data_IF_748740639939
#
_entry.id   IF_748740639939
#
_cell.length_a   1.000
_cell.length_b   1.000
_cell.length_c   1.000
_cell.angle_alpha   90.00
_cell.angle_beta   90.00
_cell.angle_gamma   90.00
#
_symmetry.space_group_name_H-M   'P 1'
#
loop_
_entity.id
_entity.type
_entity.pdbx_description
1 polymer ?
#
# COMPACT_ATOMS: atom_id res chain seq x y z
N UNK A 1 9.17 -41.26 44.62
CA UNK A 1 10.30 -40.27 45.12
C UNK A 1 10.12 -39.56 44.27
N UNK A 2 10.45 -38.17 44.04
CA UNK A 2 10.93 -36.95 43.68
C UNK A 2 11.14 -37.30 41.77
N UNK A 3 9.68 -36.68 40.96
CA UNK A 3 9.77 -36.38 39.22
C UNK A 3 10.64 -34.81 39.82
N UNK A 4 11.34 -33.98 38.93
CA UNK A 4 11.71 -33.15 39.11
C UNK A 4 11.56 -32.77 37.46
N UNK A 5 10.72 -31.23 37.82
CA UNK A 5 9.95 -30.84 36.38
C UNK A 5 11.32 -29.50 36.57
N UNK A 6 11.54 -29.39 34.93
CA UNK A 6 12.04 -28.22 34.70
C UNK A 6 11.46 -27.26 33.69
N UNK A 7 11.45 -26.09 34.52
CA UNK A 7 10.74 -25.33 33.89
C UNK A 7 11.12 -24.47 32.97
N UNK A 8 10.54 -24.31 31.67
CA UNK A 8 11.35 -23.71 30.48
C UNK A 8 10.36 -22.33 30.65
N UNK A 9 12.03 -21.54 30.90
CA UNK A 9 11.56 -20.03 31.01
C UNK A 9 11.29 -19.07 29.13
N UNK A 10 10.62 -18.53 29.01
CA UNK A 10 10.72 -18.18 28.00
C UNK A 10 11.70 -17.07 27.56
N UNK A 11 11.83 -17.07 26.26
CA UNK A 11 13.21 -16.37 25.80
C UNK A 11 12.32 -14.96 25.77
N UNK A 12 13.67 -14.31 27.04
CA UNK A 12 13.36 -12.69 27.19
C UNK A 12 14.23 -11.57 25.99
N UNK A 13 14.82 -12.60 25.06
CA UNK A 13 15.50 -11.74 24.39
C UNK A 13 14.56 -11.19 23.29
N UNK A 14 14.02 -11.90 22.62
CA UNK A 14 13.39 -11.43 21.62
C UNK A 14 12.21 -10.37 21.84
N UNK A 15 11.88 -10.42 22.84
CA UNK A 15 10.71 -9.01 23.21
C UNK A 15 11.71 -7.90 23.17
N UNK A 16 13.24 -8.05 23.92
CA UNK A 16 13.70 -6.61 24.09
C UNK A 16 14.04 -6.41 22.17
N UNK A 17 14.31 -6.90 21.64
CA UNK A 17 14.88 -6.52 20.47
C UNK A 17 13.55 -5.70 19.84
N UNK A 18 12.66 -6.10 19.68
CA UNK A 18 11.03 -5.80 19.39
C UNK A 18 11.05 -4.31 19.80
N UNK A 19 11.30 -4.63 21.07
CA UNK A 19 11.50 -3.16 21.89
C UNK A 19 12.23 -2.07 21.83
N UNK A 20 13.35 -2.62 21.89
CA UNK A 20 14.83 -1.93 21.17
C UNK A 20 14.16 -0.49 19.84
N UNK A 21 13.74 -1.40 18.67
CA UNK A 21 13.50 -0.90 17.57
C UNK A 21 11.94 -0.06 17.29
N UNK A 22 11.20 -0.22 18.38
CA UNK A 22 9.90 0.88 18.27
C UNK A 22 10.38 1.78 19.39
N UNK A 23 11.27 1.88 20.27
CA UNK A 23 11.46 2.68 21.30
C UNK A 23 12.85 3.76 20.16
N UNK A 24 13.53 3.46 19.52
CA UNK A 24 14.31 4.13 18.74
C UNK A 24 13.67 4.58 17.55
N UNK A 25 12.20 4.21 17.17
CA UNK A 25 11.10 4.95 16.47
C UNK A 25 11.00 6.10 17.23
N UNK A 26 10.31 5.92 18.46
CA UNK A 26 9.46 7.39 19.14
C UNK A 26 10.50 8.36 19.68
N UNK A 27 11.72 7.91 20.01
CA UNK A 27 12.60 8.98 20.39
C UNK A 27 13.38 9.58 19.54
N UNK A 28 13.27 9.30 17.99
CA UNK A 28 14.17 9.85 16.86
C UNK A 28 13.15 10.70 16.47
N UNK A 29 11.72 10.58 16.57
CA UNK A 29 10.50 11.59 15.99
C UNK A 29 9.85 12.73 17.52
N UNK A 30 10.87 12.83 18.55
CA UNK A 30 10.97 13.76 19.59
C UNK A 30 12.62 14.63 19.47
N UNK A 31 12.11 15.09 18.16
CA UNK A 31 13.15 16.25 17.61
C UNK A 31 13.07 17.58 19.01
N UNK A 32 13.58 18.02 19.66
CA UNK A 32 13.51 18.80 20.37
C UNK A 32 13.16 20.33 19.89
N UNK A 33 11.69 20.76 20.23
CA UNK A 33 10.92 21.76 19.11
C UNK A 33 11.70 23.01 19.94
N UNK A 34 12.36 23.62 20.36
CA UNK A 34 13.48 24.22 20.61
C UNK A 34 14.50 24.40 19.53
N UNK A 35 14.93 23.42 18.40
CA UNK A 35 15.74 24.41 17.58
C UNK A 35 14.95 24.33 15.97
N UNK A 36 13.61 24.35 16.00
CA UNK A 36 12.76 24.54 15.09
C UNK A 36 12.87 26.17 14.86
N UNK A 37 13.37 27.30 15.77
CA UNK A 37 13.27 28.41 15.14
C UNK A 37 14.14 29.40 14.27
N UNK A 38 15.22 28.38 13.68
CA UNK A 38 16.05 29.29 12.68
C UNK A 38 16.51 27.97 12.37
N UNK A 39 15.70 28.12 10.94
CA UNK A 39 16.10 28.02 9.31
C UNK A 39 14.74 28.53 8.55
N UNK A 40 15.58 29.66 7.84
CA UNK A 40 15.16 30.51 7.09
C UNK A 40 14.63 29.60 5.67
N UNK A 41 13.30 29.52 5.54
CA UNK A 41 12.02 28.60 4.46
C UNK A 41 12.78 28.95 3.39
N UNK A 42 13.57 28.29 2.40
CA UNK A 42 13.77 27.99 0.98
C UNK A 42 12.00 27.65 0.74
N UNK A 43 11.08 28.67 0.73
CA UNK A 43 10.16 28.51 -0.01
C UNK A 43 10.76 28.59 -1.82
N UNK A 44 10.80 27.21 -1.94
CA UNK A 44 10.63 26.69 -3.14
C UNK A 44 9.17 26.79 -3.75
N UNK A 45 8.50 27.68 -4.00
CA UNK A 45 7.24 28.13 -4.14
C UNK A 45 7.43 26.76 -5.32
N UNK A 46 6.73 25.89 -5.15
CA UNK A 46 5.88 24.87 -6.21
C UNK A 46 5.09 25.90 -7.46
N UNK A 47 5.51 25.98 -8.81
CA UNK A 47 5.55 26.78 -9.53
C UNK A 47 3.90 26.74 -9.70
N UNK A 48 3.72 27.93 -9.04
CA UNK A 48 1.56 28.04 -9.01
C UNK A 48 0.85 27.26 -9.86
N UNK A 49 -0.27 27.51 -9.49
CA UNK A 49 -1.15 26.28 -9.95
C UNK A 49 -1.63 26.29 -11.01
N UNK A 50 -1.23 26.80 -12.29
CA UNK A 50 -1.21 27.76 -13.67
C UNK A 50 -0.88 27.40 -14.75
N UNK A 51 -0.06 25.95 -14.81
CA UNK A 51 -0.02 25.61 -15.97
C UNK A 51 -1.05 24.47 -16.32
N UNK A 52 -1.36 23.74 -15.91
CA UNK A 52 -2.63 23.19 -16.37
C UNK A 52 -3.49 23.70 -16.56
N UNK A 53 -4.09 24.01 -17.26
CA UNK A 53 -5.61 25.36 -17.50
C UNK A 53 -6.18 23.74 -16.90
N UNK A 54 -7.62 24.31 -16.54
CA UNK A 54 -8.50 24.09 -15.79
C UNK A 54 -9.13 22.58 -16.97
N UNK A 55 -9.06 21.65 -16.89
CA UNK A 55 -9.38 20.48 -17.43
C UNK A 55 -11.25 20.40 -16.93
N UNK A 56 -11.58 20.52 -18.11
CA UNK A 56 -12.95 20.24 -17.88
C UNK A 56 -13.39 18.87 -17.01
N UNK A 57 -14.31 18.84 -16.01
CA UNK A 57 -14.05 17.62 -15.08
C UNK A 57 -13.19 17.77 -14.05
N UNK A 58 -12.12 18.05 -13.66
CA UNK A 58 -11.17 17.77 -12.81
C UNK A 58 -11.27 19.26 -11.91
N UNK A 59 -11.76 18.85 -10.73
CA UNK A 59 -11.22 19.46 -9.69
C UNK A 59 -10.05 19.78 -8.50
N UNK A 60 -9.56 20.33 -8.63
CA UNK A 60 -8.46 20.10 -7.35
C UNK A 60 -8.77 21.10 -6.21
N UNK A 61 -8.66 20.41 -5.04
CA UNK A 61 -8.85 20.73 -3.59
C UNK A 61 -7.91 21.15 -2.93
N UNK A 62 -7.32 22.13 -2.13
CA UNK A 62 -5.86 22.14 -1.37
C UNK A 62 -6.61 21.41 0.05
N UNK A 63 -5.59 20.60 0.63
CA UNK A 63 -6.63 20.28 2.24
C UNK A 63 -6.51 21.30 3.31
N UNK A 64 -7.27 21.36 4.60
CA UNK A 64 -7.34 22.19 4.80
C UNK A 64 -6.42 22.23 6.10
N UNK A 65 -5.49 21.34 6.20
CA UNK A 65 -4.43 20.97 6.76
C UNK A 65 -3.38 20.34 6.18
N UNK A 66 -2.05 20.06 6.15
CA UNK A 66 -1.18 19.22 5.58
C UNK A 66 -1.52 17.70 6.37
N UNK A 67 -1.59 16.57 4.98
CA UNK A 67 -1.48 15.67 5.14
C UNK A 67 0.10 15.33 4.87
N UNK A 68 0.92 14.12 5.81
CA UNK A 68 2.53 14.10 5.90
C UNK A 68 2.72 13.07 4.63
N UNK A 69 2.75 11.98 5.11
CA UNK A 69 2.24 10.66 3.97
C UNK A 69 1.42 10.00 3.81
N UNK A 70 0.39 10.52 3.14
CA UNK A 70 -0.79 9.41 2.81
C UNK A 70 -0.33 8.25 2.13
N UNK A 71 -0.48 6.94 2.55
CA UNK A 71 -0.07 6.08 2.00
C UNK A 71 -1.22 5.35 1.17
N UNK A 72 -2.57 5.34 2.00
CA UNK A 72 -3.77 4.81 0.94
C UNK A 72 -5.01 5.62 1.41
N UNK A 73 -5.83 5.35 0.80
CA UNK A 73 -7.24 5.96 1.16
C UNK A 73 -8.10 5.41 0.44
N UNK A 74 -9.68 5.23 0.67
CA UNK A 74 -10.47 4.92 0.17
C UNK A 74 -12.07 6.12 0.37
N UNK A 75 -12.57 5.40 -0.61
CA UNK A 75 -14.06 6.33 -0.58
C UNK A 75 -15.05 5.42 0.56
N UNK A 76 -15.69 6.42 1.54
CA UNK A 76 -16.76 5.92 2.64
C UNK A 76 -18.48 6.67 1.37
N UNK A 77 -18.94 5.52 1.61
CA UNK A 77 -20.52 5.54 1.49
C UNK A 77 -21.13 6.19 2.43
N UNK A 78 -20.90 5.80 3.96
CA UNK A 78 -21.39 6.72 5.01
C UNK A 78 -21.68 7.84 4.94
N UNK A 79 -21.02 8.85 4.58
CA UNK A 79 -20.77 10.05 4.83
C UNK A 79 -20.49 11.22 3.41
N UNK A 80 -21.03 10.65 2.47
CA UNK A 80 -21.14 11.38 0.79
C UNK A 80 -20.45 12.08 0.63
N UNK A 81 -19.30 10.95 -0.14
CA UNK A 81 -18.09 11.58 -0.92
C UNK A 81 -17.12 11.53 -0.14
N UNK A 82 -16.88 11.25 1.13
CA UNK A 82 -15.61 11.53 1.92
C UNK A 82 -14.98 10.35 1.59
N UNK A 83 -13.19 10.80 1.58
CA UNK A 83 -12.37 9.59 1.84
C UNK A 83 -11.96 9.56 3.24
N UNK A 84 -11.68 8.00 3.49
CA UNK A 84 -10.64 7.67 4.80
C UNK A 84 -9.37 7.79 4.17
N UNK A 85 -8.66 8.29 5.08
CA UNK A 85 -7.27 8.38 4.50
C UNK A 85 -6.31 7.57 5.80
N UNK A 86 -5.70 7.19 5.40
CA UNK A 86 -3.81 6.63 6.40
C UNK A 86 -2.89 7.61 5.96
N UNK A 87 -2.78 8.70 7.37
CA UNK A 87 -1.26 9.15 7.28
C UNK A 87 -0.40 8.69 8.68
N UNK A 88 0.48 8.01 7.79
CA UNK A 88 1.21 6.88 8.60
C UNK A 88 2.54 7.52 9.34
N UNK A 89 2.82 8.92 9.17
CA UNK A 89 3.57 9.59 9.37
C UNK A 89 2.93 10.57 10.79
N UNK A 90 1.51 10.35 10.68
CA UNK A 90 0.95 10.76 11.81
C UNK A 90 0.44 9.13 13.02
N UNK A 91 0.59 8.29 12.30
CA UNK A 91 -0.12 7.39 12.82
C UNK A 91 -1.82 7.28 13.10
N UNK A 92 -2.01 8.00 11.87
CA UNK A 92 -4.01 8.50 12.15
C UNK A 92 -4.48 8.23 10.75
N UNK A 93 -5.64 7.42 10.93
CA UNK A 93 -7.01 7.49 10.07
C UNK A 93 -7.63 8.66 10.29
N UNK A 94 -7.75 9.70 9.05
CA UNK A 94 -8.46 10.43 8.64
C UNK A 94 -9.39 10.91 7.90
N UNK A 95 -10.59 11.30 8.04
CA UNK A 95 -11.88 11.70 6.96
C UNK A 95 -11.31 12.90 6.21
N UNK A 96 -11.64 12.87 5.49
CA UNK A 96 -11.40 13.97 3.93
C UNK A 96 -12.82 14.35 3.20
N UNK A 97 -13.42 15.08 3.24
CA UNK A 97 -14.26 15.53 2.33
C UNK A 97 -13.77 15.56 0.77
N UNK A 98 -14.71 15.44 -0.47
CA UNK A 98 -14.29 15.83 -1.02
C UNK A 98 -13.95 17.42 -1.83
N UNK A 99 -13.92 18.31 -1.24
CA UNK A 99 -13.48 19.52 -0.73
C UNK A 99 -11.75 19.56 -0.07
N UNK A 100 -11.48 18.16 0.49
CA UNK A 100 -10.00 18.47 1.08
C UNK A 100 -10.24 18.97 2.78
N UNK A 101 -11.28 19.36 3.03
CA UNK A 101 -11.83 19.57 3.82
C UNK A 101 -11.45 17.92 4.96
N UNK A 102 -10.33 18.35 6.25
CA UNK A 102 -9.55 17.27 7.04
C UNK A 102 -10.62 17.21 8.80
N UNK A 103 -11.56 15.83 8.90
CA UNK A 103 -12.09 16.30 10.18
C UNK A 103 -11.57 14.55 10.80
N UNK A 104 -11.87 14.74 12.20
CA UNK A 104 -11.87 13.23 12.46
C UNK A 104 -12.72 12.08 12.64
N UNK A 105 -12.83 11.18 12.94
CA UNK A 105 -13.61 10.52 12.51
C UNK A 105 -14.86 10.22 13.50
N UNK A 106 -15.83 9.96 12.90
CA UNK A 106 -17.33 9.58 13.49
C UNK A 106 -17.08 8.95 14.77
N UNK A 107 -18.42 8.84 15.57
CA UNK A 107 -18.21 8.15 16.83
C UNK A 107 -18.54 6.93 16.27
N UNK A 108 -19.23 6.53 15.34
CA UNK A 108 -19.64 5.20 14.80
C UNK A 108 -18.26 4.44 14.68
N UNK A 109 -16.73 4.90 14.11
CA UNK A 109 -15.66 4.39 14.22
C UNK A 109 -14.84 4.74 14.98
N UNK A 110 -15.29 4.62 16.31
CA UNK A 110 -14.36 4.37 17.95
C UNK A 110 -13.47 3.38 17.86
N UNK A 111 -13.97 2.09 17.23
CA UNK A 111 -12.99 0.92 17.46
C UNK A 111 -11.50 1.50 16.22
N UNK A 112 -11.56 2.37 15.61
CA UNK A 112 -10.78 2.78 14.80
C UNK A 112 -9.95 3.60 15.60
N UNK A 113 -10.03 4.04 16.72
CA UNK A 113 -9.29 4.85 17.72
C UNK A 113 -8.57 3.97 18.59
N UNK A 114 -8.72 3.07 18.62
CA UNK A 114 -8.19 1.99 19.24
C UNK A 114 -6.56 1.02 18.41
N UNK A 115 -6.49 1.84 17.30
CA UNK A 115 -5.65 1.61 16.52
C UNK A 115 -4.17 2.23 16.77
N UNK A 116 -3.54 1.42 16.77
CA UNK A 116 -2.10 1.66 17.53
C UNK A 116 -0.85 2.47 15.84
N UNK A 117 -0.77 1.39 15.17
CA UNK A 117 -0.33 2.07 13.78
C UNK A 117 -1.03 1.85 12.44
N UNK A 118 -2.17 2.38 12.19
CA UNK A 118 -2.91 2.06 10.88
C UNK A 118 -2.07 2.56 9.84
N UNK A 119 -1.15 1.51 8.75
CA UNK A 119 -0.72 1.58 8.00
C UNK A 119 -1.26 1.88 6.49
N UNK A 120 -2.19 0.85 6.44
CA UNK A 120 -2.82 0.81 5.02
C UNK A 120 -4.60 0.73 5.51
N UNK A 121 -5.64 1.49 4.23
CA UNK A 121 -6.88 1.26 4.16
C UNK A 121 -7.14 0.89 2.20
N UNK A 122 -8.22 -0.13 2.58
CA UNK A 122 -8.38 -0.56 1.46
C UNK A 122 -10.15 -0.90 1.34
N UNK A 123 -11.21 -1.20 0.45
CA UNK A 123 -12.44 -1.51 0.21
C UNK A 123 -12.35 -2.13 -0.37
N UNK A 124 -13.56 -3.63 -0.29
CA UNK A 124 -14.42 -4.66 -1.10
C UNK A 124 -15.81 -4.38 -0.60
N UNK A 125 -16.64 -4.04 -1.81
CA UNK A 125 -18.09 -4.22 -1.56
C UNK A 125 -18.42 -3.46 -0.82
N UNK A 126 -18.87 -3.53 0.68
CA UNK A 126 -19.53 -3.65 1.85
C UNK A 126 -18.56 -3.14 2.98
N UNK A 127 -17.50 -3.26 2.32
CA UNK A 127 -16.73 -3.25 3.53
C UNK A 127 -15.54 -2.51 3.44
N UNK A 128 -14.94 -1.54 4.39
CA UNK A 128 -13.61 -0.94 5.00
C UNK A 128 -12.55 -2.23 5.44
N UNK A 129 -11.49 -2.04 5.40
CA UNK A 129 -10.33 -2.69 5.85
C UNK A 129 -9.36 -1.63 5.75
N UNK A 130 -8.40 -1.92 7.51
CA UNK A 130 -7.81 -0.88 7.88
C UNK A 130 -6.76 -1.90 8.69
N UNK A 131 -5.65 -1.78 8.00
CA UNK A 131 -4.30 -2.35 8.76
C UNK A 131 -4.15 -2.22 9.96
N UNK A 132 -3.51 -2.08 11.02
CA UNK A 132 -2.76 -2.26 12.36
C UNK A 132 -1.60 -2.87 12.59
N UNK A 133 -0.65 -1.89 11.82
CA UNK A 133 0.63 -2.41 11.84
C UNK A 133 1.69 -3.46 13.06
N UNK A 134 0.67 -2.41 13.99
CA UNK A 134 1.74 -2.87 15.51
C UNK A 134 0.95 -3.56 16.45
N UNK A 135 -0.32 -4.42 15.42
CA UNK A 135 -1.51 -5.06 16.28
C UNK A 135 -1.10 -6.41 15.75
N UNK A 136 -0.46 -6.25 14.37
CA UNK A 136 -0.56 -7.51 13.44
C UNK A 136 -1.85 -7.62 12.62
N UNK A 137 -3.16 -6.95 12.41
CA UNK A 137 -4.32 -6.99 12.52
C UNK A 137 -4.81 -6.29 11.52
N UNK A 138 -5.88 -6.73 10.87
CA UNK A 138 -7.00 -5.84 9.43
C UNK A 138 -7.95 -6.12 10.26
N UNK A 139 -8.45 -4.80 10.33
CA UNK A 139 -9.93 -4.38 11.36
C UNK A 139 -11.23 -4.06 10.14
N UNK A 140 -11.89 -4.88 10.12
CA UNK A 140 -12.82 -4.52 9.14
C UNK A 140 -14.13 -3.46 9.81
N UNK A 141 -14.61 -2.60 8.92
CA UNK A 141 -15.44 -2.20 9.19
C UNK A 141 -16.41 -2.00 8.50
N UNK A 142 -18.03 -1.81 7.91
CA UNK A 142 -19.10 -1.87 7.85
C UNK A 142 -19.09 -0.41 6.84
N UNK A 143 -18.91 -0.55 5.58
CA UNK A 143 -18.55 1.26 4.57
C UNK A 143 -19.92 1.68 4.82
N UNK A 144 -20.97 1.89 5.14
CA UNK A 144 -22.03 2.73 5.16
C UNK A 144 -22.48 3.07 6.89
N UNK A 145 -22.00 2.00 7.72
CA UNK A 145 -22.13 2.58 8.74
C UNK A 145 -20.95 2.91 9.68
N UNK A 146 -19.71 2.32 9.01
CA UNK A 146 -18.61 2.28 9.84
C UNK A 146 -18.46 1.66 11.03
N UNK A 147 -19.56 1.02 11.26
CA UNK A 147 -19.37 -0.09 12.60
C UNK A 147 -18.41 -0.90 12.39
N UNK A 148 -17.74 -1.14 13.63
CA UNK A 148 -16.87 -2.35 13.42
C UNK A 148 -17.70 -3.44 13.28
N UNK A 149 -17.02 -4.75 12.01
CA UNK A 149 -17.23 -5.73 12.09
C UNK A 149 -16.84 -6.76 12.41
N UNK A 150 -15.52 -6.79 12.06
CA UNK A 150 -14.59 -7.80 13.17
C UNK A 150 -13.23 -7.41 12.98
N UNK A 151 -12.32 -8.50 13.58
CA UNK A 151 -10.81 -8.24 13.73
C UNK A 151 -10.46 -9.37 13.58
N UNK A 152 -9.01 -9.43 12.24
CA UNK A 152 -8.21 -10.56 11.86
C UNK A 152 -7.08 -10.22 12.26
N UNK A 153 -6.47 -11.47 12.92
CA UNK A 153 -5.48 -11.58 13.40
C UNK A 153 -4.25 -11.85 12.39
N UNK A 154 -3.43 -11.64 12.04
CA UNK A 154 -2.38 -12.15 10.95
C UNK A 154 -1.21 -12.92 11.75
N UNK A 155 -1.02 -12.38 12.78
CA UNK A 155 0.74 -13.44 13.17
C UNK A 155 -0.10 -14.58 14.01
N UNK A 156 -1.27 -14.78 13.82
CA UNK A 156 -2.11 -16.50 14.49
C UNK A 156 -2.08 -17.15 13.19
N UNK A 157 -1.58 -16.71 12.02
CA UNK A 157 -2.20 -17.48 10.75
C UNK A 157 -1.14 -18.24 10.49
N UNK A 158 -1.60 -19.74 10.34
CA UNK A 158 -0.68 -20.88 9.88
C UNK A 158 -0.91 -21.61 8.55
N UNK A 159 0.05 -22.22 7.96
CA UNK A 159 -0.13 -22.62 6.71
C UNK A 159 -0.02 -24.26 6.85
N UNK A 160 -0.33 -25.17 6.33
CA UNK A 160 0.50 -26.44 5.88
C UNK A 160 1.72 -26.52 5.32
N UNK A 161 2.99 -26.18 5.50
CA UNK A 161 3.78 -27.18 4.65
C UNK A 161 4.22 -27.90 3.42
N UNK A 162 4.41 -27.75 2.20
CA UNK A 162 4.59 -28.66 1.01
C UNK A 162 5.12 -30.35 1.70
N UNK A 163 5.44 -30.43 2.86
CA UNK A 163 6.36 -31.83 3.20
C UNK A 163 5.06 -32.33 4.09
N UNK A 164 4.10 -31.39 4.73
CA UNK A 164 2.99 -31.49 5.57
C UNK A 164 3.74 -31.86 6.95
N UNK A 165 4.19 -31.83 7.50
CA UNK A 165 5.29 -32.37 8.49
C UNK A 165 5.74 -31.21 9.57
N UNK A 166 5.16 -30.07 9.17
CA UNK A 166 5.71 -28.48 9.67
C UNK A 166 4.61 -27.43 9.06
N UNK A 167 4.51 -26.77 10.59
CA UNK A 167 3.31 -25.43 10.02
C UNK A 167 4.51 -24.31 10.32
N UNK A 168 4.15 -24.02 8.96
CA UNK A 168 4.30 -22.20 8.52
C UNK A 168 3.70 -21.08 9.14
N UNK A 169 4.22 -20.27 9.65
CA UNK A 169 3.76 -18.80 9.89
C UNK A 169 3.82 -17.30 9.72
N UNK A 170 2.80 -16.99 9.21
CA UNK A 170 3.05 -15.48 8.48
C UNK A 170 3.77 -14.34 9.22
N UNK A 171 4.81 -14.37 9.15
CA UNK A 171 5.30 -13.54 10.10
C UNK A 171 5.64 -12.05 9.32
N UNK A 172 5.80 -11.27 8.20
CA UNK A 172 5.82 -10.14 7.89
C UNK A 172 5.05 -9.68 6.62
N UNK A 173 4.14 -8.82 6.64
CA UNK A 173 2.97 -8.93 5.04
C UNK A 173 3.67 -7.72 4.55
N UNK A 174 3.48 -7.49 3.07
CA UNK A 174 4.15 -6.47 2.54
C UNK A 174 3.16 -5.73 1.82
N UNK A 175 2.01 -6.56 1.43
CA UNK A 175 0.76 -6.16 0.50
C UNK A 175 -0.63 -6.95 0.75
N UNK A 176 -1.12 -6.71 0.71
CA UNK A 176 -2.46 -7.32 0.93
C UNK A 176 -3.96 -6.60 0.11
N UNK A 177 -4.80 -7.30 -0.33
CA UNK A 177 -5.83 -6.76 -0.78
C UNK A 177 -7.03 -7.83 -0.15
N UNK A 178 -8.66 -7.47 -0.16
CA UNK A 178 -9.52 -7.80 0.54
C UNK A 178 -9.91 -8.92 -0.83
N UNK A 179 -10.25 -9.54 -0.96
CA UNK A 179 -10.90 -10.98 -2.17
C UNK A 179 -12.31 -11.40 -1.73
N UNK A 180 -13.37 -11.00 -1.94
CA UNK A 180 -14.58 -11.75 -1.56
C UNK A 180 -14.72 -11.41 -0.20
N UNK A 181 -14.81 -12.41 0.89
CA UNK A 181 -14.72 -12.26 2.57
C UNK A 181 -13.44 -13.02 3.20
N UNK A 182 -12.24 -12.64 2.36
CA UNK A 182 -11.31 -13.00 2.93
C UNK A 182 -9.89 -12.02 2.57
N UNK A 183 -8.98 -12.32 2.56
CA UNK A 183 -7.46 -11.15 2.56
C UNK A 183 -6.68 -12.09 1.50
N UNK A 184 -6.23 -11.94 0.55
CA UNK A 184 -5.17 -11.94 -0.47
C UNK A 184 -3.59 -11.31 0.28
N UNK A 185 -2.95 -12.22 0.61
CA UNK A 185 -1.92 -11.81 1.15
C UNK A 185 -0.54 -11.55 0.60
N UNK A 186 0.80 -10.86 0.82
CA UNK A 186 1.97 -11.62 0.41
C UNK A 186 2.89 -10.60 1.00
N UNK A 187 3.74 -11.95 1.61
CA UNK A 187 4.53 -11.72 2.93
C UNK A 187 5.86 -12.70 2.99
N UNK A 188 6.56 -12.67 3.68
CA UNK A 188 7.40 -13.98 4.31
C UNK A 188 6.91 -14.81 5.49
N UNK A 189 7.15 -15.80 4.78
CA UNK A 189 6.55 -16.82 5.82
C UNK A 189 7.77 -17.76 6.50
N UNK A 190 7.24 -17.82 8.08
CA UNK A 190 8.74 -18.57 8.94
C UNK A 190 8.22 -20.41 8.85
N UNK A 191 9.31 -20.91 8.58
CA UNK A 191 8.69 -22.23 9.07
C UNK A 191 9.99 -22.93 9.87
N UNK A 192 8.90 -23.25 11.49
CA UNK A 192 9.92 -23.77 12.34
C UNK A 192 9.44 -25.31 12.41
N UNK A 193 10.89 -25.59 12.18
CA UNK A 193 10.89 -27.02 11.84
C UNK A 193 10.72 -27.83 13.88
N UNK A 194 10.02 -28.93 13.92
CA UNK A 194 9.96 -29.16 15.76
C UNK A 194 11.35 -30.01 16.18
N UNK A 195 12.09 -30.01 14.98
CA UNK A 195 13.02 -31.32 15.21
C UNK A 195 14.86 -30.58 15.39
N UNK A 196 14.23 -29.69 14.02
CA UNK A 196 15.82 -28.51 13.76
C UNK A 196 15.36 -26.95 14.23
N UNK A 197 16.78 -26.75 15.05
CA UNK A 197 16.67 -25.15 15.74
C UNK A 197 16.89 -24.41 14.38
N UNK A 198 16.42 -25.17 13.26
CA UNK A 198 16.89 -24.30 12.02
C UNK A 198 15.32 -23.39 11.18
N UNK A 199 15.59 -22.26 11.89
CA UNK A 199 14.46 -21.69 11.05
C UNK A 199 14.97 -21.00 9.45
N UNK A 200 13.72 -21.51 8.44
CA UNK A 200 13.53 -21.48 7.19
C UNK A 200 12.70 -20.32 6.75
N UNK A 201 13.22 -19.54 6.16
CA UNK A 201 12.09 -18.26 5.62
C UNK A 201 11.55 -18.75 3.88
N UNK A 202 9.99 -18.51 3.31
CA UNK A 202 10.10 -18.50 1.75
C UNK A 202 9.16 -16.89 2.07
N UNK A 203 9.24 -16.38 1.00
CA UNK A 203 7.79 -15.62 0.72
C UNK A 203 6.85 -16.29 0.04
N UNK A 204 5.41 -16.15 0.69
CA UNK A 204 3.84 -16.19 0.46
C UNK A 204 3.13 -15.40 -0.45
N UNK A 205 2.87 -15.90 -1.51
CA UNK A 205 1.29 -15.10 -1.34
C UNK A 205 0.25 -16.31 -1.38
N UNK A 206 -0.42 -16.21 -0.30
CA UNK A 206 -1.42 -16.52 0.41
C UNK A 206 -2.96 -16.16 0.44
N UNK A 207 -4.21 -16.75 0.33
CA UNK A 207 -5.33 -16.48 0.61
C UNK A 207 -6.24 -16.92 2.23
N UNK A 208 -6.52 -15.62 2.87
CA UNK A 208 -6.31 -15.58 4.30
C UNK A 208 -8.54 -15.89 3.90
N UNK A 209 -8.95 -17.23 4.52
CA UNK A 209 -10.30 -17.19 4.86
C UNK A 209 -10.83 -16.77 5.80
N UNK A 210 -12.12 -15.63 6.08
CA UNK A 210 -12.92 -15.10 7.57
C UNK A 210 -13.19 -16.12 8.71
N UNK A 211 -12.71 -17.59 8.17
CA UNK A 211 -12.99 -18.44 9.29
C UNK A 211 -11.54 -18.70 9.92
N UNK A 212 -10.28 -17.71 9.77
CA UNK A 212 -9.04 -18.11 10.02
C UNK A 212 -8.34 -19.10 9.34
N UNK A 213 -9.14 -19.85 8.35
CA UNK A 213 -7.98 -20.85 7.06
C UNK A 213 -7.20 -20.16 6.41
N UNK A 214 -6.35 -20.90 5.84
CA UNK A 214 -4.89 -19.75 4.96
C UNK A 214 -4.39 -21.02 4.45
N UNK A 215 -4.51 -20.18 3.08
CA UNK A 215 -3.86 -21.57 2.02
C UNK A 215 -2.80 -20.88 1.57
N UNK A 216 -1.66 -21.41 0.67
CA UNK A 216 -0.79 -20.91 0.50
C UNK A 216 -0.84 -21.06 -1.01
N UNK A 217 -1.11 -20.04 -1.67
CA UNK A 217 -1.11 -19.85 -3.46
C UNK A 217 -0.14 -19.83 -4.28
N UNK A 218 1.17 -19.13 -3.50
CA UNK A 218 2.29 -19.63 -3.95
C UNK A 218 3.41 -19.23 -3.38
N UNK A 219 4.27 -19.84 -3.68
CA UNK A 219 5.74 -20.34 -2.85
C UNK A 219 6.99 -19.21 -3.38
N UNK A 220 7.44 -18.37 -3.01
CA UNK A 220 9.02 -18.03 -4.22
C UNK A 220 10.32 -18.02 -2.74
N UNK A 221 11.21 -17.94 -3.33
CA UNK A 221 12.57 -18.20 -2.09
C UNK A 221 12.55 -17.35 -1.93
N UNK A 222 13.43 -16.80 -0.42
CA UNK A 222 13.78 -15.61 0.12
C UNK A 222 14.54 -14.65 -0.42
N UNK A 223 15.55 -15.57 -1.41
CA UNK A 223 16.47 -14.91 -1.96
C UNK A 223 16.37 -14.43 -3.25
N UNK A 224 15.14 -14.09 -3.76
CA UNK A 224 14.17 -13.74 -4.95
C UNK A 224 14.59 -12.56 -5.43
N UNK A 225 15.12 -11.80 -6.10
CA UNK A 225 15.70 -10.81 -6.29
C UNK A 225 14.33 -9.65 -6.48
N UNK A 226 13.68 -10.34 -6.69
CA UNK A 226 12.14 -9.15 -6.88
C UNK A 226 11.78 -9.03 -5.34
N UNK A 227 11.89 -9.32 -4.29
CA UNK A 227 11.38 -9.53 -2.78
C UNK A 227 11.43 -7.90 -1.93
N UNK A 228 12.50 -6.96 -2.96
CA UNK A 228 12.56 -5.84 -2.25
C UNK A 228 11.00 -4.85 -3.00
N UNK A 229 11.03 -5.08 -4.31
CA UNK A 229 10.15 -3.95 -4.86
C UNK A 229 8.77 -4.18 -3.56
N UNK A 230 8.42 -5.19 -3.39
CA UNK A 230 7.28 -5.71 -2.20
C UNK A 230 7.05 -4.62 -1.26
N UNK A 231 8.71 -5.02 -0.42
CA UNK A 231 8.66 -4.42 0.90
C UNK A 231 8.85 -2.67 0.94
N UNK A 232 8.63 -2.16 -0.28
CA UNK A 232 8.83 -0.59 -0.34
C UNK A 232 7.33 -0.32 -0.37
N UNK A 233 6.25 -0.77 -0.14
CA UNK A 233 4.78 -0.58 -0.22
C UNK A 233 4.23 0.27 -1.17
N UNK A 234 4.42 0.03 -2.65
CA UNK A 234 4.33 0.40 -3.78
C UNK A 234 3.00 -0.89 -3.56
N UNK A 235 1.99 -0.28 -4.63
CA UNK A 235 0.77 -0.82 -4.86
C UNK A 235 0.64 -1.89 -6.01
N UNK A 236 1.16 -3.29 -5.48
CA UNK A 236 1.00 -4.61 -6.95
C UNK A 236 -0.06 -5.47 -6.63
N UNK A 237 -1.07 -4.80 -5.80
CA UNK A 237 -2.44 -5.62 -5.50
C UNK A 237 -3.28 -4.98 -5.22
N UNK A 238 -4.60 -5.27 -6.80
CA UNK A 238 -5.85 -5.02 -6.73
C UNK A 238 -6.53 -5.91 -6.39
N UNK A 239 -8.04 -5.56 -6.16
CA UNK A 239 -9.68 -6.08 -6.29
C UNK A 239 -10.04 -5.70 -7.86
N UNK A 240 -10.74 -6.69 -8.10
CA UNK A 240 -11.55 -6.23 -9.35
C UNK A 240 -12.32 -7.47 -9.89
N UNK A 241 -14.05 -6.96 -10.16
CA UNK A 241 -14.65 -8.29 -10.49
C UNK A 241 -14.66 -9.23 -9.47
N UNK A 242 -14.44 -8.67 -7.94
CA UNK A 242 -14.42 -10.08 -6.77
C UNK A 242 -12.92 -11.08 -7.09
N UNK A 243 -12.23 -10.56 -7.92
CA UNK A 243 -10.81 -11.78 -7.92
C UNK A 243 -9.92 -10.56 -7.24
N UNK A 244 -8.75 -11.58 -6.90
CA UNK A 244 -7.43 -10.48 -6.30
C UNK A 244 -6.37 -10.49 -7.97
N UNK A 245 -6.09 -9.47 -7.91
CA UNK A 245 -4.51 -8.95 -8.87
C UNK A 245 -3.68 -9.12 -8.55
N UNK A 246 -2.32 -9.68 -8.95
CA UNK A 246 -0.83 -9.52 -8.07
C UNK A 246 -0.41 -8.99 -9.86
N UNK A 247 0.27 -8.11 -9.57
CA UNK A 247 1.42 -7.18 -10.43
C UNK A 247 3.06 -7.97 -9.87
N UNK A 248 2.99 -9.24 -10.73
CA UNK A 248 4.43 -10.18 -10.45
C UNK A 248 5.68 -9.37 -11.32
N UNK A 249 6.22 -9.33 -10.77
CA UNK A 249 8.12 -8.71 -11.63
C UNK A 249 8.65 -10.08 -11.07
N UNK A 250 9.57 -10.77 -12.35
CA UNK A 250 10.69 -11.37 -12.43
C UNK A 250 11.56 -11.20 -14.10
N UNK A 251 11.83 -12.31 -14.53
CA UNK A 251 12.19 -12.26 -15.78
C UNK A 251 11.17 -11.72 -17.15
N UNK A 252 10.11 -12.36 -16.31
CA UNK A 252 8.92 -10.77 -16.90
C UNK A 252 7.81 -10.62 -16.49
N UNK A 253 7.41 -9.24 -16.69
CA UNK A 253 6.56 -8.79 -15.56
C UNK A 253 4.92 -9.35 -15.96
N UNK A 254 4.02 -9.97 -15.03
CA UNK A 254 2.79 -10.62 -15.25
C UNK A 254 1.65 -10.13 -14.53
N UNK A 255 0.82 -10.04 -15.02
CA UNK A 255 -0.34 -9.89 -13.88
C UNK A 255 -0.98 -11.21 -13.44
N UNK A 256 -1.24 -11.63 -12.80
CA UNK A 256 -1.70 -12.99 -12.07
C UNK A 256 -3.54 -12.37 -11.54
N UNK A 257 -4.11 -13.65 -11.66
CA UNK A 257 -5.48 -13.47 -11.28
C UNK A 257 -5.51 -14.65 -9.91
N UNK A 258 -6.31 -14.14 -9.13
CA UNK A 258 -6.37 -15.09 -8.06
C UNK A 258 -7.75 -15.26 -7.48
N UNK A 259 -8.28 -16.19 -8.37
CA UNK A 259 -9.96 -16.14 -7.93
C UNK A 259 -10.29 -16.64 -6.40
N UNK A 260 -11.73 -16.00 -5.85
CA UNK A 260 -12.40 -16.62 -4.24
C UNK A 260 -11.70 -17.41 -4.25
N UNK A 261 -11.94 -19.08 -4.91
CA UNK A 261 -10.98 -20.25 -4.59
C UNK A 261 -9.73 -20.37 -4.55
N UNK A 262 -8.93 -19.15 -4.34
CA UNK A 262 -7.35 -19.56 -4.19
C UNK A 262 -6.81 -19.85 -5.66
N UNK A 263 -7.47 -20.19 -6.77
CA UNK A 263 -6.46 -20.06 -8.49
C UNK A 263 -6.16 -19.63 -9.04
N UNK A 264 -4.55 -19.60 -9.32
CA UNK A 264 -3.89 -18.95 -10.05
C UNK A 264 -3.76 -18.78 -11.45
N UNK A 265 -4.14 -17.66 -12.24
CA UNK A 265 -4.41 -17.76 -13.45
C UNK A 265 -3.32 -16.61 -14.07
N UNK A 266 -2.13 -17.05 -14.54
CA UNK A 266 -1.42 -16.07 -15.59
C UNK A 266 -2.48 -14.71 -16.43
N UNK A 267 -2.55 -13.58 -16.33
CA UNK A 267 -3.98 -12.88 -16.81
C UNK A 267 -3.44 -12.60 -18.07
N UNK A 268 -1.53 -11.76 -17.84
CA UNK A 268 -1.54 -11.33 -18.88
C UNK A 268 0.16 -11.22 -18.28
N UNK A 269 0.92 -11.27 -19.83
CA UNK A 269 2.66 -10.93 -19.75
C UNK A 269 2.67 -9.57 -20.12
N UNK A 270 3.23 -8.47 -19.67
CA UNK A 270 3.22 -7.16 -19.34
C UNK A 270 4.31 -7.06 -20.65
N UNK A 271 4.48 -6.26 -21.97
CA UNK A 271 5.50 -5.81 -22.84
C UNK A 271 6.79 -5.30 -22.36
N UNK A 272 7.78 -5.34 -22.84
CA UNK A 272 8.61 -4.88 -22.03
C UNK A 272 9.24 -3.38 -22.03
N UNK A 273 8.48 -2.79 -22.89
CA UNK A 273 8.94 -1.27 -22.94
C UNK A 273 7.69 -0.77 -21.65
N UNK A 274 6.53 -1.21 -21.11
CA UNK A 274 6.32 -1.22 -19.91
C UNK A 274 6.67 -1.67 -18.71
N UNK A 275 7.67 -2.00 -18.86
CA UNK A 275 8.57 -3.18 -17.61
C UNK A 275 9.52 -2.77 -17.36
N UNK A 276 10.36 -2.31 -18.73
CA UNK A 276 11.73 -1.60 -19.27
C UNK A 276 12.11 -0.25 -18.24
N UNK A 277 11.57 0.23 -17.22
CA UNK A 277 11.84 0.94 -15.62
C UNK A 277 13.05 0.25 -14.98
N UNK A 278 13.98 0.49 -15.11
CA UNK A 278 14.75 0.61 -13.88
C UNK A 278 13.54 0.46 -12.33
N UNK A 279 13.96 -0.71 -12.03
CA UNK A 279 13.43 -1.33 -10.50
C UNK A 279 14.02 -0.54 -9.66
N UNK A 280 13.37 0.75 -9.11
CA UNK A 280 14.17 1.72 -8.33
C UNK A 280 14.40 1.04 -6.79
N UNK A 281 15.23 -0.23 -6.75
CA UNK A 281 15.88 -1.14 -5.81
C UNK A 281 16.59 0.14 -5.28
N UNK A 282 16.51 -0.38 -4.10
CA UNK A 282 17.54 0.64 -3.28
C UNK A 282 18.34 -0.54 -2.85
N UNK A 283 19.98 -0.17 -3.60
CA UNK A 283 21.47 -1.51 -2.91
C UNK A 283 20.58 -1.36 -1.69
N UNK A 284 21.20 -2.72 -1.29
CA UNK A 284 21.45 -2.90 0.32
C UNK A 284 22.85 -2.55 0.76
N UNK A 285 22.86 -1.00 0.40
CA UNK A 285 24.00 -0.60 0.95
C UNK A 285 24.33 -0.75 2.88
N UNK A 286 25.07 -1.31 3.64
CA UNK A 286 24.97 -1.71 4.69
C UNK A 286 24.97 -0.27 5.30
N UNK A 287 23.88 0.14 5.95
CA UNK A 287 23.38 1.39 6.98
C UNK A 287 22.58 2.34 6.97
N UNK A 288 21.66 2.07 5.10
CA UNK A 288 19.99 2.63 5.10
C UNK A 288 19.05 1.36 5.83
N UNK A 289 18.83 2.20 7.08
CA UNK A 289 17.61 1.76 7.68
C UNK A 289 16.48 2.71 7.77
N UNK A 290 15.51 2.49 8.11
CA UNK A 290 14.26 3.56 8.42
C UNK A 290 13.97 4.33 7.51
N UNK A 291 13.92 5.56 7.97
CA UNK A 291 12.95 6.80 6.83
C UNK A 291 14.10 7.12 5.76
N UNK A 292 15.84 6.74 5.95
CA UNK A 292 17.01 7.29 5.16
C UNK A 292 16.59 6.08 3.77
N UNK A 293 16.04 4.76 4.19
CA UNK A 293 15.83 3.98 3.36
C UNK A 293 15.22 4.25 2.48
N UNK A 294 14.06 4.53 3.26
CA UNK A 294 12.16 5.21 2.23
C UNK A 294 12.71 6.43 1.89
N UNK A 295 13.32 7.39 1.94
CA UNK A 295 13.99 8.47 1.38
C UNK A 295 14.97 8.31 0.06
N UNK A 296 15.37 7.30 0.35
CA UNK A 296 16.79 7.04 -1.04
C UNK A 296 15.75 6.41 -1.87
N UNK A 297 14.91 5.14 -1.58
CA UNK A 297 13.87 4.37 -2.25
C UNK A 297 12.77 5.27 -3.30
N UNK A 298 12.25 6.44 -2.87
CA UNK A 298 11.34 7.35 -3.10
C UNK A 298 12.25 8.20 -4.35
N UNK A 299 13.28 8.56 -3.83
CA UNK A 299 14.56 9.11 -4.95
C UNK A 299 14.55 8.74 -6.09
N UNK A 300 15.15 6.89 -5.75
CA UNK A 300 15.47 6.27 -7.28
C UNK A 300 13.87 6.04 -7.67
N UNK A 301 12.98 6.14 -7.47
CA UNK A 301 11.54 6.36 -7.89
C UNK A 301 11.58 7.78 -9.08
N UNK A 302 11.82 9.15 -8.05
CA UNK A 302 12.46 10.09 -8.99
C UNK A 302 12.97 10.31 -10.13
N UNK A 303 14.11 10.10 -9.58
CA UNK A 303 15.09 9.73 -10.55
C UNK A 303 14.91 9.02 -11.43
N UNK A 304 13.98 7.93 -11.65
CA UNK A 304 13.77 6.69 -12.78
C UNK A 304 12.92 7.27 -14.39
N UNK A 305 13.48 7.08 -15.02
CA UNK A 305 13.02 8.05 -16.24
C UNK A 305 11.55 7.22 -16.62
N UNK A 306 11.14 5.86 -16.62
CA UNK A 306 10.28 5.64 -16.33
C UNK A 306 10.04 4.27 -15.10
N UNK A 307 8.67 4.65 -14.50
CA UNK A 307 8.25 3.62 -13.34
C UNK A 307 6.65 2.82 -13.63
N UNK A 308 6.73 1.55 -13.34
CA UNK A 308 5.58 1.11 -13.31
C UNK A 308 4.96 0.84 -11.55
N UNK A 309 4.21 2.24 -11.67
CA UNK A 309 3.89 2.43 -10.44
C UNK A 309 2.56 1.71 -8.81
N UNK A 310 1.80 1.07 -10.09
CA UNK A 310 1.23 0.26 -9.50
C UNK A 310 0.08 -0.15 -9.82
N UNK A 311 -1.33 -1.32 -9.37
CA UNK A 311 -2.14 -1.82 -10.53
C UNK A 311 -3.09 -1.84 -9.43
N UNK A 312 -4.10 -1.14 -9.97
CA UNK A 312 -5.46 -0.45 -9.21
C UNK A 312 -6.32 -1.32 -9.92
N UNK A 313 -7.69 -1.77 -9.22
CA UNK A 313 -8.62 -2.24 -9.16
C UNK A 313 -9.92 -0.77 -9.38
N UNK A 314 -10.99 -1.04 -9.81
CA UNK A 314 -12.13 -0.32 -10.05
C UNK A 314 -13.33 -0.71 -10.35
N UNK A 315 -14.50 -1.32 -9.93
CA UNK A 315 -15.19 -2.14 -10.04
C UNK A 315 -15.06 -3.64 -10.97
N UNK A 316 -15.11 -3.34 -12.41
CA UNK A 316 -14.96 -4.83 -13.06
C UNK A 316 -14.10 -4.28 -13.71
N UNK A 317 -12.76 -3.08 -13.48
CA UNK A 317 -11.99 -2.99 -14.83
C UNK A 317 -10.89 -2.61 -13.79
N UNK A 318 -9.22 -3.10 -14.53
CA UNK A 318 -7.97 -3.16 -13.78
C UNK A 318 -7.41 -2.00 -14.76
N UNK A 319 -6.32 -1.68 -13.83
CA UNK A 319 -5.22 -0.31 -14.38
C UNK A 319 -4.02 -0.67 -14.15
N UNK A 320 -3.17 -0.48 -15.00
CA UNK A 320 -1.36 -0.01 -14.47
C UNK A 320 -1.57 1.55 -14.09
N UNK A 321 -0.92 1.89 -13.17
CA UNK A 321 -0.40 3.07 -13.23
C UNK A 321 0.83 3.60 -13.82
N UNK A 322 1.47 4.06 -14.76
CA UNK A 322 2.99 4.10 -15.06
C UNK A 322 3.32 5.99 -14.34
N UNK A 323 4.36 6.13 -14.43
CA UNK A 323 4.95 7.51 -14.33
C UNK A 323 6.34 7.30 -14.86
N UNK A 324 6.35 8.62 -15.52
CA UNK A 324 7.10 9.07 -16.23
C UNK A 324 8.12 10.66 -15.75
N UNK A 325 9.64 10.34 -15.90
CA UNK A 325 9.94 11.87 -15.51
C UNK A 325 9.97 12.75 -16.42
N UNK A 326 9.63 14.54 -15.94
CA UNK A 326 9.26 15.03 -16.67
C UNK A 326 10.97 15.60 -16.85
N UNK A 327 11.54 15.62 -17.71
CA UNK A 327 12.85 15.91 -18.00
C UNK A 327 13.75 16.44 -16.63
N UNK A 328 14.29 17.46 -16.71
CA UNK A 328 15.80 17.68 -15.73
C UNK A 328 14.89 18.06 -14.58
N UNK A 329 13.59 17.94 -14.29
CA UNK A 329 12.66 18.70 -12.98
C UNK A 329 12.89 17.22 -12.31
N UNK A 330 11.84 17.44 -11.00
CA UNK A 330 11.56 16.49 -10.54
C UNK A 330 9.88 15.97 -10.47
N UNK A 331 9.03 16.88 -11.44
CA UNK A 331 7.80 16.51 -11.88
C UNK A 331 7.78 15.32 -12.46
N UNK A 332 6.49 14.37 -12.99
CA UNK A 332 6.14 13.31 -13.62
C UNK A 332 5.05 13.64 -14.77
N UNK A 333 4.90 12.96 -15.81
CA UNK A 333 3.80 12.35 -16.39
C UNK A 333 3.10 11.22 -15.80
N UNK A 334 2.01 11.26 -15.97
CA UNK A 334 1.67 10.30 -15.26
C UNK A 334 -0.24 9.28 -16.37
N UNK A 335 0.28 8.28 -16.46
CA UNK A 335 -0.47 7.48 -17.45
C UNK A 335 -1.40 5.91 -16.78
N UNK A 336 -2.44 5.86 -17.14
CA UNK A 336 -3.30 4.59 -16.85
C UNK A 336 -3.38 3.82 -17.73
N UNK A 337 -3.37 2.71 -17.67
CA UNK A 337 -2.73 1.87 -19.14
C UNK A 337 -4.28 0.86 -18.43
N UNK A 338 -5.38 0.57 -19.05
CA UNK A 338 -6.46 -0.17 -18.51
C UNK A 338 -5.96 -1.38 -18.92
N UNK A 339 -6.51 -2.25 -18.34
CA UNK A 339 -6.01 -3.87 -18.41
C UNK A 339 -7.43 -4.56 -18.69
N UNK A 340 -7.80 -5.64 -19.68
CA UNK A 340 -9.56 -6.27 -19.35
C UNK A 340 -9.22 -7.34 -18.06
N UNK A 341 -9.68 -7.15 -16.77
CA UNK A 341 -10.02 -8.34 -15.99
C UNK A 341 -9.70 -10.10 -16.44
N UNK A 342 -10.24 -9.89 -17.85
CA UNK A 342 -10.73 -11.04 -18.10
C UNK A 342 -10.04 -11.59 -19.19
N UNK A 343 -9.25 -10.67 -20.36
CA UNK A 343 -8.68 -11.04 -21.67
C UNK A 343 -7.11 -10.95 -21.22
N UNK A 344 -7.04 -10.02 -19.96
CA UNK A 344 -5.15 -9.56 -19.88
C UNK A 344 -5.21 -8.64 -21.26
N UNK A 345 -6.20 -8.02 -22.13
CA UNK A 345 -5.67 -7.28 -22.90
C UNK A 345 -5.62 -5.67 -22.65
N UNK A 346 -4.92 -5.11 -22.94
CA UNK A 346 -4.07 -3.53 -22.74
C UNK A 346 -4.74 -2.54 -23.89
N UNK A 347 -5.50 -1.97 -22.97
CA UNK A 347 -6.02 -0.57 -23.98
C UNK A 347 -5.71 0.75 -23.83
N UNK A 348 -5.60 1.81 -24.97
CA UNK A 348 -5.10 3.12 -25.08
C UNK A 348 -4.57 3.27 -23.87
N UNK A 349 -3.56 3.90 -23.50
CA UNK A 349 -3.14 4.73 -22.39
C UNK A 349 -3.94 6.20 -21.69
N UNK A 350 -3.99 6.73 -20.81
CA UNK A 350 -4.91 7.85 -20.49
C UNK A 350 -3.87 8.52 -19.75
N UNK A 351 -3.50 9.78 -20.00
CA UNK A 351 -2.98 10.57 -19.18
C UNK A 351 -3.86 10.65 -18.07
N UNK A 352 -3.20 11.54 -16.96
CA UNK A 352 -3.68 11.63 -15.84
C UNK A 352 -2.79 13.08 -15.15
N UNK A 353 -4.01 14.07 -14.94
CA UNK A 353 -4.00 15.56 -15.23
C UNK A 353 -2.84 16.03 -13.67
N UNK A 354 -2.05 14.92 -13.18
CA UNK A 354 -1.04 15.62 -12.34
C UNK A 354 0.16 15.34 -12.97
N UNK A 355 0.85 16.82 -12.01
CA UNK A 355 2.68 16.09 -12.47
C UNK A 355 3.43 16.19 -11.04
N UNK A 356 2.57 15.99 -10.00
CA UNK A 356 3.00 15.72 -8.55
C UNK A 356 4.18 14.19 -8.88
N UNK A 357 5.19 14.64 -7.95
CA UNK A 357 6.11 13.54 -8.12
C UNK A 357 5.88 12.38 -7.66
N UNK A 358 5.14 11.75 -6.47
CA UNK A 358 4.30 10.59 -6.18
C UNK A 358 3.01 11.31 -6.32
N UNK A 359 2.29 9.95 -6.30
CA UNK A 359 0.68 10.25 -6.68
C UNK A 359 0.12 8.91 -5.98
N UNK A 360 -0.89 9.55 -4.94
CA UNK A 360 -1.88 8.23 -4.38
C UNK A 360 -3.14 8.41 -5.72
N UNK A 361 -3.40 6.97 -5.64
CA UNK A 361 -4.40 6.94 -6.69
C UNK A 361 -6.21 6.53 -5.76
N UNK A 362 -6.84 6.63 -5.77
CA UNK A 362 -8.06 6.02 -5.17
C UNK A 362 -9.23 5.83 -5.58
N UNK A 363 -9.54 4.59 -6.67
CA UNK A 363 -10.59 4.51 -7.48
C UNK A 363 -11.97 4.47 -6.73
N UNK A 364 -13.07 5.33 -7.10
CA UNK A 364 -14.29 5.01 -6.76
C UNK A 364 -15.71 4.64 -7.85
N UNK A 365 -16.73 4.86 -7.33
CA UNK A 365 -17.77 3.90 -8.51
C UNK A 365 -18.06 5.42 -9.52
N UNK A 366 -17.91 6.45 -8.93
CA UNK A 366 -18.54 7.53 -10.01
C UNK A 366 -17.24 8.70 -10.58
N UNK A 367 -16.58 8.97 -9.55
CA UNK A 367 -14.93 9.54 -9.34
C UNK A 367 -13.92 8.71 -8.49
N UNK A 368 -12.70 9.34 -8.98
CA UNK A 368 -11.32 9.12 -8.76
C UNK A 368 -10.75 9.74 -7.83
N UNK A 369 -10.69 9.67 -7.00
CA UNK A 369 -9.23 10.89 -6.05
C UNK A 369 -8.24 10.39 -6.36
N UNK A 370 -7.03 11.61 -6.59
CA UNK A 370 -5.75 11.70 -6.96
C UNK A 370 -5.69 13.05 -5.37
N UNK A 371 -4.33 12.25 -4.78
CA UNK A 371 -3.74 12.60 -3.52
C UNK A 371 -1.75 13.23 -4.14
N UNK A 372 -1.98 14.02 -4.55
CA UNK A 372 -0.65 14.66 -4.89
C UNK A 372 0.33 15.21 -3.98
N UNK A 373 1.84 14.07 -3.87
CA UNK A 373 2.27 14.05 -2.94
C UNK A 373 3.67 14.89 -3.02
N UNK A 374 4.71 15.82 -2.30
CA UNK A 374 5.25 16.49 -3.00
C UNK A 374 6.82 15.49 -3.12
N UNK A 375 7.44 15.91 -3.52
CA UNK A 375 8.92 15.23 -4.26
C UNK A 375 9.76 14.75 -2.33
N UNK A 376 10.75 14.23 -2.28
CA UNK A 376 11.44 13.97 -1.12
C UNK A 376 12.89 14.70 -1.00
N UNK A 377 12.83 15.54 -1.65
CA UNK A 377 14.14 16.61 -0.96
C UNK A 377 13.75 17.75 -0.15
N UNK A 378 14.37 17.17 1.30
CA UNK A 378 14.46 17.80 2.38
C UNK A 378 14.30 16.94 3.57
N UNK A 379 14.50 17.18 4.81
CA UNK A 379 14.11 17.23 6.36
C UNK A 379 12.83 16.76 6.52
N UNK A 380 12.10 15.85 6.58
CA UNK A 380 10.67 15.77 7.09
C UNK A 380 9.97 17.35 7.56
N UNK A 381 8.10 17.44 7.23
CA UNK A 381 7.36 16.75 6.28
C UNK A 381 7.78 16.46 5.06
N UNK A 382 7.54 15.35 4.62
CA UNK A 382 6.80 15.40 3.22
C UNK A 382 5.23 16.09 3.10
N UNK A 383 4.95 16.44 2.36
CA UNK A 383 3.25 17.11 2.28
C UNK A 383 2.94 16.22 0.97
N UNK A 384 1.61 16.30 1.19
CA UNK A 384 0.37 15.88 0.38
C UNK A 384 -0.21 17.30 -0.05
N UNK A 385 0.16 18.21 -0.35
CA UNK A 385 -0.77 19.35 -0.56
C UNK A 385 -2.14 19.38 -1.17
N UNK A 386 -2.54 18.54 -2.29
CA UNK A 386 -3.68 18.65 -2.71
C UNK A 386 -4.46 17.08 -3.35
N UNK A 387 -5.60 17.45 -2.82
CA UNK A 387 -6.31 16.32 -3.79
C UNK A 387 -7.16 16.69 -4.90
N UNK A 388 -7.01 15.92 -6.26
CA UNK A 388 -8.09 16.13 -7.34
C UNK A 388 -9.36 15.26 -7.29
N UNK A 389 -10.33 15.14 -7.40
CA UNK A 389 -11.15 14.78 -7.85
C UNK A 389 -11.55 14.58 -9.60
N UNK A 390 -11.37 13.29 -10.07
CA UNK A 390 -11.83 13.31 -11.75
C UNK A 390 -12.83 12.69 -11.67
N UNK A 391 -13.79 12.62 -12.57
CA UNK A 391 -14.98 12.28 -13.07
C UNK A 391 -14.73 11.27 -13.81
N UNK A 392 -15.18 9.52 -13.78
CA UNK A 392 -14.71 8.37 -14.79
C UNK A 392 -15.03 8.95 -16.12
N UNK A 393 -16.07 10.27 -16.89
CA UNK A 393 -16.25 10.46 -17.91
C UNK A 393 -15.27 10.41 -18.56
N UNK A 394 -14.08 11.07 -18.03
CA UNK A 394 -12.60 11.46 -18.28
C UNK A 394 -12.14 10.13 -19.15
N UNK A 395 -12.04 9.24 -18.60
CA UNK A 395 -11.63 7.93 -19.05
C UNK A 395 -11.70 7.27 -20.39
N UNK A 396 -13.23 8.37 -20.78
CA UNK A 396 -13.77 7.32 -22.00
C UNK A 396 -12.78 8.09 -23.17
N UNK A 397 -12.32 6.60 -23.80
CA UNK A 397 -11.80 6.91 -25.03
C UNK A 397 -12.46 7.74 -26.13
N UNK A 398 -11.58 8.67 -26.63
CA UNK A 398 -12.02 9.83 -27.80
C UNK A 398 -12.67 8.66 -29.09
N UNK A 399 -14.17 8.60 -28.69
CA UNK A 399 -14.77 8.55 -29.88
C UNK A 399 -14.39 8.02 -31.54
N UNK A 400 -13.76 7.04 -31.58
CA UNK A 400 -13.43 6.55 -32.64
C UNK A 400 -13.77 7.46 -34.17
N UNK A 401 -13.22 8.23 -34.42
CA UNK A 401 -13.27 9.48 -35.65
C UNK A 401 -13.45 8.77 -37.06
#
# INVERSE_FOLDING_TARGET
MSTAGGARTPSLVLLVVVLGLVIAWTSLVQANPRDARRSAEPTASYGGPTALGREPGVERHKFSRPLYWPTSAVWTSALGRDLLVVDVLQDRLLLSSSEGDLAELPETMSAARTLAHPSQVRSSGEFIWVEDEAQDTVTVFDRESLALVRQIRIEETRFESPDGDSSERLDVIYDWIPVSNGLLVFGDAERSDAESEETSWSMVLAFLGPDGSADVVRRFPISWPERQRYKESLRYFAEAAGSGFVLLFGDQTQVLKVDPAGNVTELVTLPEELTDSVSPTVPRAAGLDGPARATRFYRNIEEADRVLYGLYGAGDKLFLLLRERYAATSLATWELVPVDPRSGSLGPSVLVPSRAPHLGVVPGESSWALIEKSGVEGVPPYEAPFMQSLSLAVFRPAPAG
#
